data_IF_965161762191
#
_entry.id   IF_965161762191
#
_cell.length_a   1.000
_cell.length_b   1.000
_cell.length_c   1.000
_cell.angle_alpha   90.00
_cell.angle_beta   90.00
_cell.angle_gamma   90.00
#
_symmetry.space_group_name_H-M   'P 1'
#
loop_
_entity.id
_entity.type
_entity.pdbx_description
1 polymer ?
#
# COMPACT_ATOMS: atom_id res chain seq x y z
N UNK A 1 4.20 18.57 -22.46
CA UNK A 1 4.97 17.30 -21.58
C UNK A 1 5.17 16.37 -22.87
N UNK A 2 6.26 16.42 -23.04
CA UNK A 2 7.18 15.33 -23.56
C UNK A 2 6.91 13.36 -23.47
N UNK A 3 6.60 12.74 -23.77
CA UNK A 3 6.56 11.05 -23.30
C UNK A 3 7.88 11.08 -22.11
N UNK A 4 9.29 11.56 -22.63
CA UNK A 4 9.97 11.05 -22.16
C UNK A 4 10.54 11.35 -20.57
N UNK A 5 9.78 12.27 -20.03
CA UNK A 5 9.68 12.58 -18.72
C UNK A 5 8.94 11.49 -17.97
N UNK A 6 8.72 10.42 -18.15
CA UNK A 6 7.21 9.60 -17.17
C UNK A 6 8.04 8.79 -16.74
N UNK A 7 7.40 8.29 -15.53
CA UNK A 7 8.29 6.79 -14.86
C UNK A 7 7.07 6.17 -14.04
N UNK A 8 7.24 4.83 -14.03
CA UNK A 8 6.41 3.89 -12.77
C UNK A 8 7.12 4.11 -11.64
N UNK A 9 6.36 4.10 -10.69
CA UNK A 9 6.41 3.65 -9.29
C UNK A 9 5.82 2.48 -8.61
N UNK A 10 6.11 1.13 -8.66
CA UNK A 10 5.55 -0.07 -8.12
C UNK A 10 6.03 0.22 -6.56
N UNK A 11 4.79 0.15 -5.96
CA UNK A 11 4.59 0.18 -4.54
C UNK A 11 4.17 -0.65 -3.84
N UNK A 12 4.92 -1.51 -3.30
CA UNK A 12 5.04 -3.06 -2.71
C UNK A 12 4.04 -2.58 -1.33
N UNK A 13 2.74 -3.11 -0.91
CA UNK A 13 2.17 -2.60 0.24
C UNK A 13 1.49 -3.82 0.77
N UNK A 14 1.32 -3.25 2.09
CA UNK A 14 0.11 -4.19 2.44
C UNK A 14 -0.78 -2.92 3.98
N UNK A 15 -1.89 -3.08 3.39
CA UNK A 15 -3.34 -2.20 3.60
C UNK A 15 -3.26 -2.02 5.40
N UNK A 16 -2.66 -2.93 6.00
CA UNK A 16 -3.00 -3.18 7.52
C UNK A 16 -1.45 -2.76 7.99
N UNK A 17 -0.18 -2.32 7.35
CA UNK A 17 0.71 -1.28 7.46
C UNK A 17 1.03 0.23 7.90
N UNK A 18 0.80 0.19 9.20
CA UNK A 18 1.15 1.83 9.38
C UNK A 18 2.23 2.79 8.42
N UNK A 19 3.35 2.10 8.12
CA UNK A 19 4.75 2.51 7.19
C UNK A 19 4.18 2.92 6.12
N UNK A 20 2.98 1.93 5.91
CA UNK A 20 2.97 1.97 4.13
C UNK A 20 2.04 3.22 3.95
N UNK A 21 1.33 3.24 4.93
CA UNK A 21 0.47 4.95 5.24
C UNK A 21 1.32 5.66 4.94
N UNK A 22 1.98 6.27 5.81
CA UNK A 22 3.39 7.43 6.18
C UNK A 22 4.12 7.41 5.28
N UNK A 23 4.48 6.01 4.22
CA UNK A 23 5.13 6.11 2.70
C UNK A 23 4.31 6.60 1.66
N UNK A 24 3.30 6.19 1.56
CA UNK A 24 1.83 6.78 0.68
C UNK A 24 2.14 7.99 0.74
N UNK A 25 1.58 9.00 2.46
CA UNK A 25 1.26 10.37 2.00
C UNK A 25 2.83 10.87 1.76
N UNK A 26 4.05 10.38 1.99
CA UNK A 26 5.73 11.25 1.49
C UNK A 26 5.52 10.71 0.01
N UNK A 27 5.15 9.65 -0.49
CA UNK A 27 5.36 9.65 -1.97
C UNK A 27 4.48 10.61 -2.68
N UNK A 28 3.13 10.87 -1.82
CA UNK A 28 2.30 11.92 -2.85
C UNK A 28 3.29 13.22 -2.41
N UNK A 29 4.15 13.87 -1.34
CA UNK A 29 4.98 15.30 -1.32
C UNK A 29 5.52 14.54 -2.37
N UNK A 30 6.24 13.68 -2.51
CA UNK A 30 7.83 13.54 -3.20
C UNK A 30 7.56 13.62 -4.99
N UNK A 31 6.18 13.22 -5.34
CA UNK A 31 5.88 13.65 -6.41
C UNK A 31 5.68 14.78 -6.89
N UNK A 32 4.80 15.79 -5.88
CA UNK A 32 4.47 17.32 -6.20
C UNK A 32 5.78 17.97 -5.99
N UNK A 33 6.91 17.34 -5.30
CA UNK A 33 8.70 18.03 -5.03
C UNK A 33 9.53 17.95 -6.15
N UNK A 34 9.08 16.41 -7.10
CA UNK A 34 9.72 16.16 -8.38
C UNK A 34 9.09 16.74 -9.73
N UNK A 35 8.45 18.02 -9.63
CA UNK A 35 8.16 18.19 -10.18
C UNK A 35 7.58 18.23 -11.90
N UNK A 36 8.63 18.31 -12.87
CA UNK A 36 8.22 17.92 -13.63
C UNK A 36 8.33 16.44 -14.58
N UNK A 37 8.47 15.90 -13.64
CA UNK A 37 8.62 14.35 -13.34
C UNK A 37 6.67 13.34 -13.57
N UNK A 38 6.53 13.20 -14.68
CA UNK A 38 5.59 12.16 -14.90
C UNK A 38 5.05 11.28 -14.10
N UNK A 39 4.54 10.88 -12.63
CA UNK A 39 4.63 9.66 -12.42
C UNK A 39 3.54 9.10 -11.73
N UNK A 40 3.61 7.75 -12.47
CA UNK A 40 2.55 6.77 -12.71
C UNK A 40 2.90 5.71 -11.55
N UNK A 41 1.77 5.68 -10.51
CA UNK A 41 1.96 4.98 -8.94
C UNK A 41 0.48 3.97 -9.65
N UNK A 42 1.77 2.52 -9.16
CA UNK A 42 1.01 1.26 -9.23
C UNK A 42 1.00 0.80 -7.41
N UNK A 43 -0.23 -0.12 -7.17
CA UNK A 43 -0.01 -0.99 -6.13
C UNK A 43 -0.17 -2.23 -6.17
N UNK A 44 1.08 -2.95 -5.29
CA UNK A 44 0.87 -4.62 -5.76
C UNK A 44 1.36 -4.99 -4.00
N UNK A 45 0.28 -5.87 -4.09
CA UNK A 45 0.17 -6.74 -3.08
C UNK A 45 1.69 -7.28 -2.20
N UNK A 46 1.41 -6.96 -0.82
CA UNK A 46 1.73 -7.84 0.13
C UNK A 46 1.17 -8.17 1.60
N UNK A 47 1.55 -9.16 1.94
CA UNK A 47 0.63 -9.63 3.16
C UNK A 47 1.62 -10.10 4.39
N UNK A 48 1.59 -8.88 5.15
CA UNK A 48 2.20 -9.05 6.35
C UNK A 48 2.29 -10.00 7.53
N UNK A 49 1.20 -10.51 7.24
CA UNK A 49 0.60 -11.83 7.97
C UNK A 49 -0.37 -12.85 7.11
N UNK A 50 0.22 -13.66 5.67
CA UNK A 50 -0.43 -14.49 5.35
C UNK A 50 -1.29 -15.66 6.14
N UNK A 51 -1.34 -15.83 7.22
CA UNK A 51 -1.50 -16.50 8.23
C UNK A 51 -3.08 -16.37 9.14
N UNK A 52 -3.15 -15.50 8.97
CA UNK A 52 -4.38 -14.58 9.86
C UNK A 52 -5.59 -15.35 8.76
N UNK A 53 -6.53 -16.05 9.45
CA UNK A 53 -8.04 -16.19 8.71
C UNK A 53 -8.91 -15.26 8.39
N UNK A 54 -9.50 -15.73 6.92
CA UNK A 54 -10.17 -14.98 6.40
C UNK A 54 -11.35 -14.15 6.97
N UNK A 55 -11.84 -14.59 8.46
CA UNK A 55 -12.73 -13.96 9.58
C UNK A 55 -12.14 -12.22 10.35
N UNK A 56 -10.67 -12.91 9.83
CA UNK A 56 -10.26 -11.86 10.64
C UNK A 56 -9.58 -12.64 12.32
N UNK A 57 -8.59 -11.90 12.95
CA UNK A 57 -8.56 -12.33 15.00
C UNK A 57 -8.67 -10.85 15.74
N UNK A 58 -8.84 -11.08 16.76
CA UNK A 58 -9.46 -10.50 17.56
C UNK A 58 -7.58 -9.39 17.69
N UNK A 59 -7.77 -7.93 17.22
CA UNK A 59 -7.10 -6.88 17.22
C UNK A 59 -5.79 -7.54 18.36
N UNK A 60 -6.59 -7.37 19.72
CA UNK A 60 -6.10 -6.89 20.70
C UNK A 60 -4.70 -8.61 21.09
N UNK A 61 -5.46 -9.91 21.31
CA UNK A 61 -5.10 -11.06 21.00
C UNK A 61 -4.21 -11.18 19.85
N UNK A 62 -4.29 -10.53 18.30
CA UNK A 62 -3.02 -10.75 17.73
C UNK A 62 -1.73 -10.27 18.04
N UNK A 63 -2.08 -9.04 19.08
CA UNK A 63 -0.88 -7.90 18.81
C UNK A 63 -0.23 -8.53 20.05
N UNK A 64 -0.99 -9.08 20.88
CA UNK A 64 -0.09 -9.49 22.52
C UNK A 64 0.53 -10.56 21.62
N UNK A 65 -0.03 -11.75 20.93
CA UNK A 65 0.41 -13.19 20.34
C UNK A 65 2.20 -12.42 19.47
N UNK A 66 1.66 -11.18 19.04
CA UNK A 66 3.01 -11.02 18.20
C UNK A 66 4.45 -9.67 18.86
N UNK A 67 3.81 -9.03 19.72
CA UNK A 67 4.59 -8.61 20.24
C UNK A 67 4.95 -8.66 21.60
N UNK A 68 4.30 -9.55 22.49
CA UNK A 68 4.60 -9.90 23.42
C UNK A 68 3.63 -9.37 24.77
N UNK A 69 3.51 -8.21 24.91
CA UNK A 69 2.94 -7.33 26.11
C UNK A 69 2.64 -5.85 25.39
N UNK A 70 1.35 -5.55 26.54
CA UNK A 70 1.08 -4.44 26.12
C UNK A 70 2.17 -3.20 25.82
N UNK A 71 2.98 -3.21 27.17
CA UNK A 71 3.76 -1.80 27.19
C UNK A 71 4.45 -1.62 25.24
N UNK A 72 4.48 -2.98 25.01
CA UNK A 72 5.46 -3.63 24.26
C UNK A 72 4.53 -2.59 22.73
N UNK A 73 3.29 -2.87 22.50
CA UNK A 73 2.49 -2.36 21.67
C UNK A 73 2.26 -0.94 21.60
N UNK A 74 1.94 -0.47 23.07
CA UNK A 74 2.01 1.26 23.34
C UNK A 74 3.45 1.46 23.31
N UNK A 75 4.50 1.55 23.18
CA UNK A 75 5.75 1.87 23.31
C UNK A 75 5.78 1.72 21.37
N UNK A 76 5.56 0.95 20.72
CA UNK A 76 5.53 1.26 18.98
C UNK A 76 4.58 1.89 18.60
N UNK A 77 3.11 2.09 19.32
CA UNK A 77 2.59 3.31 18.89
C UNK A 77 2.91 4.91 19.32
N UNK A 78 3.40 4.90 20.75
CA UNK A 78 3.94 5.63 21.02
C UNK A 78 4.93 6.23 19.80
N UNK A 79 6.01 5.32 18.81
CA UNK A 79 7.22 5.85 18.15
C UNK A 79 6.16 6.62 16.99
N UNK A 80 5.57 5.66 16.61
CA UNK A 80 4.84 5.91 14.60
C UNK A 80 3.63 7.21 14.72
N UNK A 81 2.82 7.27 16.26
CA UNK A 81 1.83 8.15 15.72
C UNK A 81 2.78 9.90 16.16
N UNK A 82 3.52 10.67 16.37
CA UNK A 82 3.88 11.68 15.94
C UNK A 82 4.90 11.92 14.45
N UNK A 83 5.29 10.94 13.90
CA UNK A 83 5.62 10.75 12.51
C UNK A 83 4.27 10.93 10.90
N UNK A 84 3.03 9.91 12.16
CA UNK A 84 1.69 9.80 11.59
C UNK A 84 1.65 11.68 11.15
N UNK A 85 1.01 12.04 12.42
CA UNK A 85 1.05 13.37 12.69
C UNK A 85 1.64 14.23 11.73
N UNK A 86 3.00 14.44 11.63
CA UNK A 86 3.93 15.09 11.07
C UNK A 86 3.30 15.13 9.36
N UNK A 87 3.15 13.33 9.19
CA UNK A 87 2.25 13.64 7.16
C UNK A 87 0.93 13.57 7.27
N UNK A 88 0.00 14.41 8.65
CA UNK A 88 -1.86 14.48 8.70
C UNK A 88 -2.44 13.44 8.82
N UNK A 89 -1.66 12.46 9.48
CA UNK A 89 -2.48 11.16 10.28
C UNK A 89 -3.28 10.70 11.02
N UNK A 90 -3.71 11.06 11.51
CA UNK A 90 -4.48 10.87 12.81
C UNK A 90 -4.96 9.17 13.00
N UNK A 91 -3.65 8.49 13.71
CA UNK A 91 -3.98 7.16 13.89
C UNK A 91 -4.89 6.80 15.16
N UNK A 92 -5.75 6.63 14.69
CA UNK A 92 -6.90 5.37 15.89
C UNK A 92 -6.61 4.07 16.38
N UNK A 93 -5.36 3.93 16.81
CA UNK A 93 -4.70 2.41 16.80
C UNK A 93 -6.22 2.08 17.43
N UNK A 94 -6.79 2.78 18.72
CA UNK A 94 -7.52 2.16 19.98
C UNK A 94 -8.69 1.85 19.19
N UNK A 95 -9.23 2.26 18.27
CA UNK A 95 -10.62 1.73 17.40
C UNK A 95 -10.36 0.77 16.17
N UNK A 96 -9.05 0.17 15.86
CA UNK A 96 -9.18 -1.04 15.47
C UNK A 96 -9.27 -2.26 16.38
N UNK A 97 -10.16 -2.89 16.18
CA UNK A 97 -10.72 -3.98 17.09
C UNK A 97 -10.48 -5.59 15.76
N UNK A 98 -10.56 -5.23 14.85
CA UNK A 98 -10.21 -6.65 14.13
C UNK A 98 -8.48 -6.60 13.09
N UNK A 99 -7.50 -7.49 13.59
CA UNK A 99 -6.90 -7.66 12.38
C UNK A 99 -7.26 -8.60 11.47
N UNK A 100 -7.62 -8.12 10.57
CA UNK A 100 -8.44 -8.61 8.82
C UNK A 100 -6.93 -9.54 8.52
N UNK A 101 -7.46 -10.35 7.78
CA UNK A 101 -7.13 -11.02 6.80
C UNK A 101 -6.93 -10.35 4.96
N UNK A 102 -5.57 -9.94 4.92
CA UNK A 102 -5.72 -8.30 4.06
C UNK A 102 -5.88 -8.90 1.95
N UNK A 103 -6.09 -10.27 1.92
CA UNK A 103 -6.11 -11.02 0.66
C UNK A 103 -6.99 -10.08 -0.16
N UNK A 104 -8.42 -10.36 0.15
CA UNK A 104 -9.61 -9.65 -0.23
C UNK A 104 -9.52 -8.19 -0.44
N UNK A 105 -8.97 -7.33 0.59
CA UNK A 105 -8.62 -6.16 0.18
C UNK A 105 -7.64 -5.68 -1.27
N UNK A 106 -6.47 -6.71 -1.42
CA UNK A 106 -5.78 -6.87 -2.17
C UNK A 106 -6.23 -7.08 -3.62
N UNK A 107 -7.14 -8.04 -3.55
CA UNK A 107 -7.85 -8.55 -4.88
C UNK A 107 -8.74 -7.13 -5.51
N UNK A 108 -9.36 -6.56 -4.16
CA UNK A 108 -9.91 -4.67 -4.41
C UNK A 108 -9.25 -3.99 -5.19
N UNK A 109 -8.03 -4.13 -4.48
CA UNK A 109 -6.79 -3.12 -5.18
C UNK A 109 -6.46 -3.47 -6.43
N UNK A 110 -6.38 -4.93 -6.89
CA UNK A 110 -6.11 -5.22 -8.46
C UNK A 110 -6.91 -5.14 -9.07
N UNK A 111 -8.38 -5.24 -9.03
CA UNK A 111 -9.61 -4.84 -10.12
C UNK A 111 -9.71 -3.11 -9.84
N UNK A 112 -9.43 -2.31 -8.89
CA UNK A 112 -9.32 -1.11 -9.15
C UNK A 112 -8.16 -0.76 -10.25
N UNK A 113 -6.96 -1.60 -10.11
CA UNK A 113 -5.99 -0.71 -10.87
C UNK A 113 -6.58 -1.12 -12.75
N UNK A 114 -7.37 -2.26 -12.58
CA UNK A 114 -8.10 -2.54 -13.67
C UNK A 114 -9.28 -1.55 -14.60
N UNK A 115 -9.60 -0.77 -13.89
CA UNK A 115 -10.32 0.49 -13.93
C UNK A 115 -9.66 1.63 -14.08
N UNK A 116 -8.61 1.83 -13.38
CA UNK A 116 -7.76 2.76 -13.71
C UNK A 116 -6.78 3.57 -12.82
N UNK A 117 -5.52 3.96 -12.90
CA UNK A 117 -4.29 4.05 -12.18
C UNK A 117 -4.74 4.97 -10.61
N UNK A 118 -5.36 6.04 -11.27
CA UNK A 118 -6.21 7.19 -10.25
C UNK A 118 -7.71 6.74 -9.28
N UNK A 119 -8.17 5.35 -9.63
CA UNK A 119 -9.25 4.66 -9.34
C UNK A 119 -8.54 3.93 -7.79
N UNK A 120 -7.29 3.05 -8.19
CA UNK A 120 -6.92 2.18 -7.12
C UNK A 120 -5.57 3.42 -6.42
N UNK A 121 -5.45 4.86 -6.78
CA UNK A 121 -4.51 5.30 -5.96
C UNK A 121 -5.53 5.87 -4.64
N UNK A 122 -6.73 6.24 -5.51
CA UNK A 122 -8.13 6.26 -4.01
C UNK A 122 -8.00 5.53 -3.45
N UNK A 123 -8.22 4.23 -3.84
CA UNK A 123 -8.56 3.23 -3.38
C UNK A 123 -7.95 2.70 -1.93
N UNK A 124 -6.98 2.95 -2.56
CA UNK A 124 -5.31 2.09 -1.41
C UNK A 124 -5.56 3.60 -0.07
N UNK A 125 -5.58 4.87 -0.27
CA UNK A 125 -5.93 6.02 0.55
C UNK A 125 -7.00 6.01 1.23
N UNK A 126 -7.68 5.51 0.93
CA UNK A 126 -9.34 5.11 1.86
C UNK A 126 -9.00 3.96 2.41
N UNK A 127 -8.56 2.97 2.03
CA UNK A 127 -8.11 1.46 2.86
C UNK A 127 -7.60 2.07 3.84
N UNK A 128 -6.27 3.14 4.00
CA UNK A 128 -5.67 3.17 5.04
C UNK A 128 -6.26 3.56 5.63
N UNK A 129 -7.36 5.04 5.25
CA UNK A 129 -8.10 5.81 6.44
C UNK A 129 -9.21 4.85 7.17
N UNK A 130 -9.66 4.03 6.21
CA UNK A 130 -10.52 3.33 7.16
C UNK A 130 -10.15 2.50 8.24
N UNK A 131 -8.70 1.54 7.98
CA UNK A 131 -7.98 1.04 8.47
C UNK A 131 -7.34 1.65 10.14
N UNK A 132 -7.02 3.04 9.64
CA UNK A 132 -5.99 3.48 10.49
C UNK A 132 -6.55 4.63 11.24
N UNK A 133 -7.68 5.46 10.88
CA UNK A 133 -8.31 6.64 11.31
C UNK A 133 -9.53 6.16 11.88
N UNK A 134 -10.34 5.17 11.13
CA UNK A 134 -11.78 4.84 11.28
C UNK A 134 -11.99 3.64 12.41
N UNK A 135 -11.00 2.57 12.22
CA UNK A 135 -10.95 1.42 12.40
C UNK A 135 -11.79 0.18 11.62
N UNK A 136 -12.11 0.79 11.23
CA UNK A 136 -13.03 -0.37 10.14
C UNK A 136 -12.17 -1.72 9.38
N UNK A 137 -13.53 -2.45 9.54
CA UNK A 137 -12.39 -4.17 9.24
C UNK A 137 -12.25 -3.99 7.45
N UNK A 138 -11.25 -4.08 7.23
CA UNK A 138 -10.76 -4.66 5.75
C UNK A 138 -10.85 -6.12 5.23
N UNK A 139 -11.39 -6.33 6.49
CA UNK A 139 -11.72 -7.98 5.91
C UNK A 139 -13.33 -8.24 5.42
N UNK A 140 -13.85 -7.41 6.19
CA UNK A 140 -15.42 -6.84 5.74
C UNK A 140 -15.59 -6.66 4.43
N UNK A 141 -16.43 -7.71 3.49
CA UNK A 141 -17.12 -7.14 2.05
C UNK A 141 -17.39 -6.17 2.25
N UNK A 142 -18.49 -5.64 3.01
CA UNK A 142 -19.78 -4.62 3.13
C UNK A 142 -18.43 -3.43 2.68
N UNK A 143 -17.27 -3.12 3.99
CA UNK A 143 -16.50 -2.14 3.51
C UNK A 143 -15.96 -1.94 2.46
N UNK A 144 -15.33 -3.40 1.75
CA UNK A 144 -14.63 -3.42 0.75
C UNK A 144 -15.47 -2.21 -0.32
N UNK A 145 -16.38 -3.34 -0.48
CA UNK A 145 -17.14 -3.00 -1.58
C UNK A 145 -17.70 -1.09 -1.47
N UNK A 146 -18.22 -0.24 -0.40
CA UNK A 146 -18.02 1.06 -0.13
C UNK A 146 -17.05 1.68 -0.50
N UNK A 147 -16.19 1.27 -0.14
CA UNK A 147 -14.82 1.95 -0.46
C UNK A 147 -13.98 1.88 -1.92
N UNK A 148 -14.32 0.70 -2.56
CA UNK A 148 -14.49 0.43 -3.83
C UNK A 148 -15.48 1.97 -4.49
N UNK A 149 -16.50 1.56 -4.13
CA UNK A 149 -17.32 3.02 -4.62
C UNK A 149 -16.88 4.15 -4.28
N UNK A 150 -16.57 4.61 -3.22
CA UNK A 150 -16.44 5.96 -3.02
C UNK A 150 -14.95 6.14 -3.70
N UNK A 151 -14.36 5.23 -4.13
CA UNK A 151 -12.67 5.64 -4.92
C UNK A 151 -13.42 5.32 -6.45
N UNK A 152 -14.30 5.73 -7.15
CA UNK A 152 -15.16 5.47 -8.23
C UNK A 152 -15.23 4.24 -9.31
N UNK A 153 -15.56 3.32 -8.13
CA UNK A 153 -15.61 1.49 -9.11
C UNK A 153 -17.34 1.61 -9.13
N UNK A 154 -17.27 0.86 -10.37
CA UNK A 154 -18.70 -0.08 -10.49
C UNK A 154 -18.52 -1.29 -9.24
N UNK A 155 -19.35 -1.09 -8.04
CA UNK A 155 -19.44 -1.27 -6.56
C UNK A 155 -20.16 -3.42 -7.41
N UNK A 156 -20.99 -3.40 -8.48
CA UNK A 156 -21.67 -4.15 -8.55
C UNK A 156 -20.38 -5.59 -9.22
N UNK A 157 -19.45 -5.05 -9.63
CA UNK A 157 -18.08 -5.96 -10.15
C UNK A 157 -17.47 -6.75 -8.76
N UNK A 158 -17.61 -5.62 -7.81
CA UNK A 158 -16.76 -5.76 -6.36
C UNK A 158 -17.57 -6.86 -5.87
N UNK A 159 -18.89 -6.67 -5.47
CA UNK A 159 -19.99 -7.50 -4.94
C UNK A 159 -20.38 -8.80 -5.36
N UNK A 160 -20.11 -8.58 -7.10
CA UNK A 160 -19.92 -9.95 -7.41
C UNK A 160 -18.75 -11.35 -7.52
N UNK A 161 -17.69 -10.28 -7.30
CA UNK A 161 -16.09 -11.30 -7.22
C UNK A 161 -15.87 -11.48 -5.96
N UNK A 162 -15.87 -10.34 -4.81
CA UNK A 162 -15.73 -10.88 -3.67
C UNK A 162 -15.80 -12.41 -3.42
N UNK A 163 -17.32 -13.16 -3.59
CA UNK A 163 -17.45 -14.30 -2.71
C UNK A 163 -17.02 -14.93 -3.67
N UNK A 164 -16.52 -15.30 -4.56
CA UNK A 164 -15.64 -16.13 -5.44
C UNK A 164 -14.09 -16.34 -5.52
N UNK A 165 -13.87 -17.00 -5.74
CA UNK A 165 -12.09 -17.21 -6.33
C UNK A 165 -11.23 -16.47 -7.09
N UNK A 166 -12.23 -15.68 -7.38
CA UNK A 166 -11.64 -14.75 -8.60
C UNK A 166 -10.46 -13.74 -8.38
N UNK A 167 -9.59 -14.26 -9.08
CA UNK A 167 -7.85 -13.59 -8.65
C UNK A 167 -7.28 -13.65 -7.33
N UNK A 168 -7.91 -14.88 -6.53
CA UNK A 168 -7.47 -15.12 -5.20
C UNK A 168 -6.05 -15.70 -5.49
N UNK A 169 -5.62 -16.45 -6.59
CA UNK A 169 -4.26 -17.16 -7.03
C UNK A 169 -3.72 -16.47 -7.96
N UNK A 170 -4.17 -15.02 -8.39
CA UNK A 170 -3.11 -13.88 -9.39
C UNK A 170 -2.81 -13.33 -8.29
N UNK A 171 -3.39 -12.58 -7.32
CA UNK A 171 -2.50 -12.16 -6.11
C UNK A 171 -1.31 -12.62 -5.31
N UNK A 172 -1.81 -13.88 -4.71
CA UNK A 172 -0.70 -15.10 -4.28
C UNK A 172 0.42 -15.40 -5.08
N UNK A 173 0.05 -15.04 -6.10
CA UNK A 173 1.13 -15.51 -7.40
C UNK A 173 1.90 -14.01 -7.11
N UNK A 174 1.48 -12.92 -7.07
CA UNK A 174 1.95 -11.63 -7.45
C UNK A 174 2.50 -11.11 -6.17
N UNK A 175 2.47 -11.70 -4.72
CA UNK A 175 2.85 -11.63 -3.15
C UNK A 175 3.73 -12.84 -3.90
N UNK A 176 3.86 -13.54 -3.70
CA UNK A 176 5.50 -14.68 -3.72
C UNK A 176 6.37 -14.11 -4.95
N UNK A 177 6.19 -13.24 -5.99
CA UNK A 177 7.08 -12.69 -6.60
C UNK A 177 7.73 -11.81 -6.31
N UNK A 178 6.94 -10.78 -5.21
CA UNK A 178 7.57 -9.71 -4.58
C UNK A 178 8.68 -10.35 -3.55
N UNK A 179 8.21 -11.44 -2.94
CA UNK A 179 9.13 -12.20 -2.14
C UNK A 179 10.52 -12.76 -2.71
N UNK A 180 10.17 -13.27 -3.72
CA UNK A 180 11.28 -14.20 -4.76
C UNK A 180 12.10 -13.01 -5.43
N UNK A 181 11.42 -11.67 -5.24
CA UNK A 181 13.00 -10.40 -5.54
C UNK A 181 13.16 -9.91 -4.44
N UNK A 182 13.20 -10.78 -3.19
CA UNK A 182 14.02 -10.22 -2.22
C UNK A 182 13.12 -9.29 -1.44
N UNK A 183 11.85 -8.70 -1.38
CA UNK A 183 11.01 -7.86 -0.76
C UNK A 183 10.66 -8.76 0.48
N UNK A 184 11.33 -8.28 1.79
CA UNK A 184 10.49 -9.01 3.10
C UNK A 184 10.55 -7.92 3.85
N UNK A 185 10.21 -6.49 3.59
CA UNK A 185 9.42 -5.63 4.23
C UNK A 185 8.45 -4.53 3.50
N UNK A 186 7.58 -3.96 4.18
CA UNK A 186 6.73 -3.00 2.71
C UNK A 186 6.76 -2.00 4.02
N UNK A 187 6.80 -0.50 3.49
CA UNK A 187 6.55 0.01 1.67
C UNK A 187 7.85 -0.68 1.34
N UNK A 188 7.48 -0.90 -0.26
CA UNK A 188 9.38 -0.88 -0.91
C UNK A 188 8.67 0.05 -2.16
N UNK A 189 9.26 0.98 -2.94
CA UNK A 189 8.87 1.59 -3.88
C UNK A 189 9.82 0.98 -5.15
N UNK A 190 9.21 0.33 -6.26
CA UNK A 190 10.19 0.07 -6.78
C UNK A 190 9.93 0.89 -8.38
N UNK A 191 10.97 1.87 -8.87
CA UNK A 191 11.10 2.67 -9.92
C UNK A 191 11.61 1.86 -10.79
N UNK A 192 10.73 2.50 -12.24
CA UNK A 192 10.95 1.48 -13.36
C UNK A 192 10.98 0.08 -13.16
N UNK A 193 10.73 -0.48 -12.17
CA UNK A 193 10.94 -1.80 -12.03
C UNK A 193 12.22 -2.55 -11.86
N UNK A 194 13.50 -1.58 -11.55
CA UNK A 194 15.03 -2.14 -11.39
C UNK A 194 14.83 -1.19 -10.01
N UNK A 195 15.11 -0.08 -9.62
CA UNK A 195 15.72 0.31 -8.69
C UNK A 195 14.99 0.54 -7.57
N UNK A 196 15.00 -0.17 -6.22
CA UNK A 196 14.03 -0.38 -5.44
C UNK A 196 14.34 0.56 -3.96
N UNK A 197 13.69 1.52 -3.30
CA UNK A 197 13.96 1.87 -2.18
C UNK A 197 12.74 1.36 -0.97
N UNK A 198 13.40 1.27 0.06
CA UNK A 198 13.13 0.08 1.13
C UNK A 198 12.22 1.47 2.09
N UNK A 199 11.34 0.68 2.66
CA UNK A 199 10.71 1.83 4.17
C UNK A 199 10.33 3.48 3.80
N UNK A 200 9.39 3.05 4.59
CA UNK A 200 9.01 4.63 4.98
C UNK A 200 10.08 6.21 4.48
N UNK A 201 11.06 6.02 3.77
CA UNK A 201 11.65 7.19 3.58
C UNK A 201 11.19 8.42 3.69
N UNK A 202 12.17 9.18 3.77
CA UNK A 202 11.79 10.89 3.80
C UNK A 202 11.19 11.46 2.13
N UNK A 203 10.42 12.22 2.49
CA UNK A 203 9.38 13.11 0.90
C UNK A 203 10.86 13.08 -0.46
N UNK A 204 12.02 13.96 0.34
CA UNK A 204 13.27 14.62 -0.25
C UNK A 204 13.91 13.22 -0.85
N UNK A 205 14.42 12.10 -0.12
CA UNK A 205 14.59 10.96 -0.47
C UNK A 205 13.82 10.31 -1.68
N UNK A 206 12.58 10.54 -1.39
CA UNK A 206 11.66 9.87 -2.47
C UNK A 206 11.54 10.57 -3.74
N UNK A 207 11.87 12.16 -3.72
CA UNK A 207 11.88 13.07 -4.74
C UNK A 207 13.20 12.83 -5.78
N UNK A 208 14.30 12.63 -4.94
CA UNK A 208 15.69 12.60 -5.37
C UNK A 208 15.63 11.26 -6.17
N UNK A 209 15.40 10.18 -5.79
CA UNK A 209 15.59 8.90 -6.06
C UNK A 209 14.05 9.06 -7.59
N UNK A 210 13.07 9.29 -7.59
CA UNK A 210 12.37 9.87 -8.72
C UNK A 210 13.20 10.37 -9.84
N UNK A 211 13.48 11.94 -9.33
CA UNK A 211 14.29 12.47 -10.59
C UNK A 211 15.71 11.99 -11.26
N UNK A 212 16.21 11.33 -10.42
CA UNK A 212 17.66 10.40 -10.31
C UNK A 212 17.11 9.53 -11.50
N UNK A 213 16.01 8.36 -11.32
CA UNK A 213 15.64 7.63 -11.95
C UNK A 213 14.72 8.27 -13.34
N UNK A 214 14.17 8.86 -13.38
CA UNK A 214 13.64 9.82 -14.78
C UNK A 214 15.13 10.38 -15.35
N UNK A 215 15.70 11.04 -14.93
CA UNK A 215 17.12 11.60 -15.91
C UNK A 215 17.87 10.25 -16.14
N UNK A 216 18.03 8.89 -15.44
CA UNK A 216 18.99 7.68 -16.07
C UNK A 216 17.97 7.34 -17.62
N UNK A 217 16.57 7.03 -17.41
CA UNK A 217 15.66 6.78 -18.26
C UNK A 217 15.68 7.36 -19.57
N UNK A 218 16.05 8.99 -19.33
CA UNK A 218 15.65 9.83 -20.52
C UNK A 218 17.18 10.15 -21.01
N UNK A 219 18.14 9.41 -20.43
CA UNK A 219 19.99 9.10 -21.01
C UNK A 219 19.46 7.68 -21.41
N UNK A 220 18.09 7.06 -21.70
CA UNK A 220 19.00 5.09 -21.88
C UNK A 220 19.97 4.43 -21.33
N UNK A 221 19.68 4.89 -20.06
CA UNK A 221 20.74 4.42 -19.03
C UNK A 221 20.10 3.58 -18.35
N UNK A 222 18.75 3.02 -18.49
CA UNK A 222 18.18 2.27 -17.90
C UNK A 222 17.95 0.84 -18.65
N UNK A 223 18.12 0.68 -19.98
CA UNK A 223 18.13 -0.59 -20.87
C UNK A 223 19.16 -1.58 -20.94
N UNK A 224 20.46 -0.85 -20.37
CA UNK A 224 21.52 -1.63 -20.21
C UNK A 224 21.36 -2.20 -18.59
N UNK A 225 21.06 -3.55 -18.16
CA UNK A 225 21.30 -4.43 -17.81
C UNK A 225 21.12 -5.61 -18.17
N UNK A 226 22.29 -6.25 -18.81
CA UNK A 226 22.38 -7.89 -19.22
C UNK A 226 21.90 -8.58 -18.11
#
# INVERSE_FOLDING_TARGET
MSAENSITVDVVSDVVCPWCFIGQKRLDKAIAEAGDVDVHVRWRPFQLDPTIPQAGMDRREYMLGKFGSEERIHQIHARIEPLGEAEGIHFAFGAIKVAPNTLDAHRVIRWAGAAGEDVQNRLVRRFFQLNFEEGANLGDHAVLVEAAREAGMDASVVETLLPTDADVDAVRNEIATASRMGITGVPCFLLEGKYAVMGAQDAETLADAIRQVAGAKARGELEIAD
#
